data_IF_990294308525
#
_entry.id   IF_990294308525
#
_cell.length_a   1.000
_cell.length_b   1.000
_cell.length_c   1.000
_cell.angle_alpha   90.00
_cell.angle_beta   90.00
_cell.angle_gamma   90.00
#
_symmetry.space_group_name_H-M   'P 1'
#
loop_
_entity.id
_entity.type
_entity.pdbx_description
1 polymer ?
#
# COMPACT_ATOMS: atom_id res chain seq x y z
N UNK A 1 -16.79 -14.77 36.14
CA UNK A 1 -17.06 -13.64 35.05
C UNK A 1 -15.56 -12.60 34.87
N UNK A 2 -15.08 -13.06 34.26
CA UNK A 2 -13.72 -12.18 33.63
C UNK A 2 -14.39 -11.32 32.99
N UNK A 3 -14.15 -10.15 33.68
CA UNK A 3 -14.95 -8.92 32.28
C UNK A 3 -13.45 -8.70 31.50
N UNK A 4 -14.33 -8.85 30.42
CA UNK A 4 -13.65 -8.25 28.98
C UNK A 4 -12.89 -6.96 29.59
N UNK A 5 -11.78 -6.63 29.43
CA UNK A 5 -11.03 -4.84 29.31
C UNK A 5 -12.03 -4.33 28.50
N UNK A 6 -12.54 -3.18 28.91
CA UNK A 6 -13.06 -2.20 27.66
C UNK A 6 -11.85 -1.14 27.19
N UNK A 7 -12.50 -1.25 25.97
CA UNK A 7 -11.79 -0.66 24.77
C UNK A 7 -10.98 0.38 25.20
N UNK A 8 -11.09 1.26 26.62
CA UNK A 8 -10.89 2.21 27.04
C UNK A 8 -9.45 1.79 27.50
N UNK A 9 -9.15 0.71 27.91
CA UNK A 9 -8.50 0.24 28.53
C UNK A 9 -7.18 -0.32 27.62
N UNK A 10 -7.54 -0.43 26.47
CA UNK A 10 -6.43 -0.75 25.16
C UNK A 10 -6.09 0.68 24.69
N UNK A 11 -7.04 1.36 24.61
CA UNK A 11 -6.82 2.78 24.10
C UNK A 11 -5.85 3.59 25.08
N UNK A 12 -6.34 3.57 26.33
CA UNK A 12 -5.05 4.22 27.52
C UNK A 12 -4.17 3.29 27.99
N UNK A 13 -3.54 2.13 27.32
CA UNK A 13 -2.66 1.42 26.73
C UNK A 13 -1.76 1.80 26.07
N UNK A 14 -2.06 2.53 24.83
CA UNK A 14 -2.07 2.70 23.81
C UNK A 14 -1.35 4.38 23.38
N UNK A 15 -1.73 5.19 25.08
CA UNK A 15 -1.52 6.22 25.33
C UNK A 15 -0.52 6.38 25.81
N UNK A 16 -0.53 5.44 27.23
CA UNK A 16 0.11 5.19 28.41
C UNK A 16 1.34 5.07 27.55
N UNK A 17 2.00 4.09 26.16
CA UNK A 17 2.73 3.73 25.58
C UNK A 17 3.29 4.19 24.60
N UNK A 18 2.72 5.15 24.68
CA UNK A 18 2.97 6.62 23.94
C UNK A 18 3.30 7.61 24.69
N UNK A 19 3.34 7.98 25.82
CA UNK A 19 3.69 8.65 27.14
C UNK A 19 4.63 8.54 27.66
N UNK A 20 5.07 6.87 27.92
CA UNK A 20 6.01 6.31 29.03
C UNK A 20 6.86 5.38 28.03
N UNK A 21 8.18 5.80 28.23
CA UNK A 21 9.61 4.94 28.26
C UNK A 21 9.51 3.55 28.06
N UNK A 22 9.54 2.85 27.16
CA UNK A 22 9.91 1.61 26.75
C UNK A 22 9.04 0.39 27.49
N UNK A 23 8.73 -0.33 26.39
CA UNK A 23 8.88 -2.14 26.51
C UNK A 23 9.19 -2.39 27.87
N UNK A 24 8.73 -2.54 28.81
CA UNK A 24 9.45 -3.00 30.08
C UNK A 24 10.08 -4.32 29.49
N UNK A 25 11.12 -4.32 30.10
CA UNK A 25 12.63 -5.24 29.75
C UNK A 25 11.99 -6.68 30.41
N UNK A 26 11.03 -6.70 31.64
CA UNK A 26 10.76 -7.34 32.99
C UNK A 26 9.20 -8.16 31.39
N UNK A 27 8.72 -7.44 31.09
CA UNK A 27 8.03 -7.43 29.90
C UNK A 27 7.88 -8.76 28.55
N UNK A 28 9.18 -8.26 28.46
CA UNK A 28 9.89 -9.29 26.99
C UNK A 28 10.63 -10.24 27.58
N UNK A 29 11.38 -10.15 28.42
CA UNK A 29 11.69 -11.42 29.66
C UNK A 29 10.56 -12.45 29.88
N UNK A 30 9.09 -11.41 30.14
CA UNK A 30 7.86 -12.48 30.87
C UNK A 30 7.58 -12.75 29.37
N UNK A 31 7.76 -12.21 28.52
CA UNK A 31 7.32 -12.59 26.89
C UNK A 31 7.80 -14.60 26.64
N UNK A 32 9.18 -13.89 27.07
CA UNK A 32 9.87 -15.51 26.73
C UNK A 32 9.94 -16.20 27.66
N UNK A 33 10.00 -16.08 29.28
CA UNK A 33 9.60 -16.73 29.99
C UNK A 33 8.27 -17.42 29.82
N UNK A 34 7.12 -16.53 29.41
CA UNK A 34 5.96 -17.30 29.05
C UNK A 34 5.79 -18.09 28.17
N UNK A 35 6.06 -17.79 26.64
CA UNK A 35 6.92 -18.69 26.19
C UNK A 35 7.71 -19.70 26.69
N UNK A 36 8.46 -20.20 27.06
CA UNK A 36 9.23 -21.47 27.85
C UNK A 36 8.15 -21.81 28.48
N UNK A 37 6.94 -21.24 29.52
CA UNK A 37 6.17 -22.26 30.31
C UNK A 37 4.83 -22.28 29.64
N UNK A 38 4.29 -21.95 28.50
CA UNK A 38 3.56 -21.90 27.89
C UNK A 38 4.06 -23.11 26.81
N UNK A 39 5.15 -23.17 26.23
CA UNK A 39 5.98 -24.70 25.85
C UNK A 39 6.06 -26.00 26.52
N UNK A 40 5.75 -24.86 27.63
CA UNK A 40 5.70 -26.60 29.30
C UNK A 40 4.72 -26.49 29.53
N UNK A 41 3.45 -26.25 29.43
CA UNK A 41 1.99 -26.32 29.51
C UNK A 41 1.17 -27.07 28.87
N UNK A 42 1.01 -28.33 28.93
CA UNK A 42 0.19 -29.42 28.40
C UNK A 42 -1.04 -29.09 27.63
N UNK A 43 -1.41 -28.42 27.87
CA UNK A 43 -2.90 -27.46 27.35
C UNK A 43 -2.52 -26.53 26.26
N UNK A 44 -1.62 -26.36 26.46
CA UNK A 44 -0.86 -25.29 25.52
C UNK A 44 -0.13 -25.59 24.27
N UNK A 45 0.61 -27.07 24.84
CA UNK A 45 1.65 -27.96 24.14
C UNK A 45 0.88 -28.78 23.40
N UNK A 46 0.38 -28.55 21.81
CA UNK A 46 -0.18 -29.08 20.77
C UNK A 46 -0.50 -28.17 19.80
N UNK A 47 0.06 -27.11 18.84
CA UNK A 47 -0.12 -26.70 17.81
C UNK A 47 -1.22 -27.73 16.75
N UNK A 48 -1.07 -29.28 16.82
CA UNK A 48 -2.09 -29.89 16.17
C UNK A 48 -1.98 -31.68 16.97
N UNK A 49 -3.36 -30.97 17.83
CA UNK A 49 -4.24 -32.28 18.25
C UNK A 49 -5.76 -32.34 17.34
N UNK A 50 -5.68 -33.41 16.37
CA UNK A 50 -6.65 -34.19 15.88
C UNK A 50 -7.49 -34.64 16.55
N UNK A 51 -8.06 -33.74 17.47
CA UNK A 51 -9.57 -34.58 18.23
C UNK A 51 -10.10 -35.69 17.57
N UNK A 52 -9.48 -36.84 17.76
CA UNK A 52 -9.96 -38.02 17.34
C UNK A 52 -11.39 -38.34 18.20
N UNK A 53 -12.34 -37.85 17.50
CA UNK A 53 -13.23 -38.25 17.87
C UNK A 53 -14.04 -39.36 17.62
N UNK A 54 -13.99 -39.95 18.91
CA UNK A 54 -14.54 -41.25 19.50
C UNK A 54 -15.89 -41.10 18.85
N UNK A 55 -16.06 -41.80 17.47
CA UNK A 55 -17.31 -41.85 17.12
C UNK A 55 -18.71 -42.47 18.19
N UNK A 56 -18.99 -41.61 19.05
CA UNK A 56 -20.13 -42.81 19.56
C UNK A 56 -21.31 -42.40 18.21
N UNK A 57 -21.38 -43.62 17.39
CA UNK A 57 -22.38 -43.78 16.48
C UNK A 57 -23.92 -43.56 17.34
N UNK A 58 -24.17 -42.36 16.47
CA UNK A 58 -25.55 -41.88 16.54
C UNK A 58 -26.28 -40.16 16.52
N UNK A 59 -26.69 -40.25 15.10
CA UNK A 59 -27.05 -38.66 15.11
C UNK A 59 -26.04 -38.06 14.09
N UNK A 60 -26.67 -37.41 12.79
CA UNK A 60 -26.30 -36.77 11.89
C UNK A 60 -25.86 -34.74 12.64
N UNK A 61 -25.23 -34.49 12.08
CA UNK A 61 -24.84 -33.44 11.05
C UNK A 61 -23.97 -32.77 11.37
N UNK A 62 -23.11 -32.70 10.67
CA UNK A 62 -21.55 -32.17 10.08
C UNK A 62 -20.32 -31.72 11.32
N UNK A 63 -19.41 -33.42 11.22
CA UNK A 63 -18.55 -33.40 11.62
C UNK A 63 -16.96 -32.38 11.11
N UNK A 64 -17.24 -31.16 11.36
CA UNK A 64 -16.14 -30.26 11.12
C UNK A 64 -15.00 -30.46 12.37
N UNK A 65 -14.59 -31.23 11.69
CA UNK A 65 -13.11 -31.16 12.91
C UNK A 65 -12.08 -29.81 13.80
N UNK A 66 -12.82 -29.71 15.05
CA UNK A 66 -12.59 -28.92 15.48
C UNK A 66 -11.30 -28.28 15.73
N UNK A 67 -10.83 -27.49 14.96
CA UNK A 67 -9.59 -26.64 14.66
C UNK A 67 -9.32 -25.51 15.92
N UNK A 68 -8.69 -26.23 16.78
CA UNK A 68 -8.82 -25.22 18.00
C UNK A 68 -7.18 -24.87 18.36
N UNK A 69 -7.31 -22.97 17.03
CA UNK A 69 -6.81 -22.26 17.61
C UNK A 69 -6.24 -22.04 19.35
N UNK A 70 -5.08 -22.18 19.50
CA UNK A 70 -4.80 -22.17 21.01
C UNK A 70 -3.92 -20.75 21.73
N UNK A 71 -4.58 -19.43 22.62
CA UNK A 71 -3.83 -18.75 22.78
C UNK A 71 -4.07 -17.71 21.76
N UNK A 72 -3.33 -16.46 21.97
CA UNK A 72 -3.19 -15.15 21.12
C UNK A 72 -1.92 -15.72 20.16
N UNK A 73 -1.00 -15.72 21.09
CA UNK A 73 0.40 -15.75 20.61
C UNK A 73 0.70 -17.52 19.96
N UNK A 74 1.18 -17.14 18.17
CA UNK A 74 0.53 -17.98 17.53
C UNK A 74 1.87 -18.80 16.72
N UNK A 75 3.06 -17.56 16.87
CA UNK A 75 4.79 -17.98 16.66
C UNK A 75 5.23 -17.56 17.53
N UNK A 76 6.18 -17.54 17.60
CA UNK A 76 7.71 -17.03 18.25
C UNK A 76 8.85 -17.42 17.53
N UNK A 77 9.70 -17.01 17.32
CA UNK A 77 10.86 -17.36 16.80
C UNK A 77 11.93 -15.71 17.51
N UNK A 78 13.17 -16.43 17.63
CA UNK A 78 14.38 -15.54 18.00
C UNK A 78 15.29 -14.79 17.13
N UNK A 79 15.53 -15.75 15.99
CA UNK A 79 15.86 -15.49 14.74
C UNK A 79 15.71 -16.10 13.42
N UNK A 80 14.76 -15.04 12.49
CA UNK A 80 14.93 -13.27 12.74
C UNK A 80 13.98 -13.25 14.15
N UNK A 81 13.83 -12.38 14.98
CA UNK A 81 13.17 -12.11 16.17
C UNK A 81 11.29 -11.84 15.27
N UNK A 82 10.67 -12.33 15.72
CA UNK A 82 9.09 -12.94 14.59
C UNK A 82 8.29 -13.47 16.33
N UNK A 83 7.35 -12.21 16.27
CA UNK A 83 5.87 -12.92 16.76
C UNK A 83 4.64 -12.47 16.11
N UNK A 84 4.35 -13.68 15.79
CA UNK A 84 2.80 -13.66 14.96
C UNK A 84 1.34 -13.80 16.14
N UNK A 85 0.72 -13.14 15.95
CA UNK A 85 -0.46 -12.74 17.48
C UNK A 85 -1.78 -12.78 16.16
N UNK A 86 -2.52 -13.73 16.80
CA UNK A 86 -4.12 -13.89 16.57
C UNK A 86 -5.14 -14.93 17.03
N UNK A 87 -6.03 -14.78 17.09
CA UNK A 87 -7.34 -16.26 18.22
C UNK A 87 -8.17 -16.16 16.83
N UNK A 88 -8.84 -17.56 17.13
CA UNK A 88 -9.87 -18.08 16.50
C UNK A 88 -11.01 -17.29 16.20
N UNK A 89 -11.55 -16.29 17.33
CA UNK A 89 -12.12 -15.02 17.13
C UNK A 89 -12.12 -14.22 16.25
N UNK A 90 -10.99 -13.51 15.94
CA UNK A 90 -10.22 -12.52 14.85
C UNK A 90 -10.54 -13.44 13.49
N UNK A 91 -10.79 -15.26 13.18
CA UNK A 91 -11.00 -15.33 11.93
C UNK A 91 -12.20 -15.70 11.78
N UNK A 92 -13.18 -15.44 13.21
CA UNK A 92 -14.19 -15.65 12.62
C UNK A 92 -14.91 -14.16 12.61
N UNK A 93 -13.91 -13.23 12.81
CA UNK A 93 -15.10 -11.52 12.53
C UNK A 93 -14.11 -11.82 10.64
N UNK A 94 -12.80 -11.80 10.70
CA UNK A 94 -12.86 -12.61 9.05
C UNK A 94 -13.41 -12.75 8.44
N UNK A 95 -13.92 -13.83 8.50
CA UNK A 95 -15.05 -14.83 8.14
C UNK A 95 -16.53 -14.13 7.77
N UNK A 96 -16.93 -13.43 9.28
CA UNK A 96 -17.85 -13.22 8.95
C UNK A 96 -18.56 -11.97 8.10
N UNK A 97 -17.31 -11.07 7.85
CA UNK A 97 -17.09 -9.81 7.15
C UNK A 97 -16.99 -9.60 5.51
N UNK A 98 -16.18 -11.29 5.53
CA UNK A 98 -15.96 -11.39 3.86
C UNK A 98 -17.25 -12.45 3.12
N UNK A 99 -18.43 -12.69 4.05
CA UNK A 99 -19.37 -13.44 3.90
C UNK A 99 -20.65 -12.15 3.52
N UNK A 100 -20.78 -11.06 4.60
CA UNK A 100 -21.50 -9.79 4.59
C UNK A 100 -20.61 -9.01 3.56
N UNK A 101 -19.50 -8.90 2.80
CA UNK A 101 -19.09 -7.67 1.84
C UNK A 101 -17.81 -8.57 1.84
N UNK A 102 -18.48 -8.87 0.24
CA UNK A 102 -17.07 -9.60 -0.18
C UNK A 102 -15.74 -8.28 -0.34
N UNK A 103 -15.79 -7.20 -0.63
CA UNK A 103 -15.05 -5.87 -0.75
C UNK A 103 -14.58 -5.35 0.55
N UNK A 104 -14.76 -6.15 1.86
CA UNK A 104 -13.79 -5.37 3.21
C UNK A 104 -12.55 -6.01 2.69
N UNK A 105 -11.96 -4.20 2.95
CA UNK A 105 -10.73 -3.89 2.62
C UNK A 105 -10.12 -4.27 3.55
N UNK A 106 -8.82 -5.35 3.62
CA UNK A 106 -7.48 -5.75 4.62
C UNK A 106 -6.71 -3.87 4.74
N UNK A 107 -6.45 -3.57 5.42
CA UNK A 107 -5.34 -2.21 6.33
C UNK A 107 -4.25 -3.05 6.43
N UNK A 108 -3.20 -2.82 6.16
CA UNK A 108 -1.89 -3.54 6.65
C UNK A 108 -0.76 -1.67 6.99
N UNK A 109 -0.90 -1.42 8.32
CA UNK A 109 0.05 -0.41 8.82
C UNK A 109 1.36 -1.19 9.11
N UNK A 110 2.55 -0.16 9.45
CA UNK A 110 3.39 -0.58 10.26
C UNK A 110 4.00 0.82 11.31
N UNK A 111 3.63 0.71 12.46
CA UNK A 111 3.55 1.42 13.53
C UNK A 111 5.25 1.47 13.71
N UNK A 112 6.29 2.47 13.64
CA UNK A 112 7.60 2.35 13.70
C UNK A 112 7.61 2.52 15.20
N UNK A 113 8.75 1.43 15.52
CA UNK A 113 9.37 1.49 17.30
C UNK A 113 8.53 0.57 18.37
N UNK A 114 8.53 -0.89 18.69
CA UNK A 114 8.42 -0.73 19.82
C UNK A 114 8.96 -0.57 20.78
N UNK A 115 10.47 -0.61 20.77
CA UNK A 115 11.58 -0.58 21.59
C UNK A 115 12.56 0.27 20.64
N UNK A 116 13.37 0.67 21.32
CA UNK A 116 14.96 0.81 20.74
C UNK A 116 16.07 0.05 21.13
N UNK A 117 15.90 -0.25 22.09
CA UNK A 117 17.02 -1.31 23.20
C UNK A 117 16.26 -2.40 23.00
N UNK A 118 17.27 -3.77 22.78
CA UNK A 118 16.85 -5.46 22.94
C UNK A 118 18.41 -5.69 23.57
N UNK A 119 18.17 -6.39 24.60
CA UNK A 119 19.40 -7.19 25.30
C UNK A 119 20.31 -7.86 24.17
N UNK A 120 21.54 -7.47 24.54
CA UNK A 120 23.10 -8.14 23.93
C UNK A 120 22.18 -9.52 24.21
N UNK A 121 22.43 -10.01 22.40
CA UNK A 121 23.28 -9.69 21.39
C UNK A 121 22.00 -8.54 20.52
N UNK A 122 21.04 -8.49 20.54
CA UNK A 122 20.10 -8.19 19.89
C UNK A 122 20.12 -6.55 19.96
N UNK A 123 20.94 -5.78 20.54
CA UNK A 123 21.49 -4.11 20.90
C UNK A 123 21.75 -3.75 18.89
N UNK A 124 20.60 -2.97 18.24
CA UNK A 124 20.80 -2.15 17.53
C UNK A 124 19.85 -2.57 16.00
N UNK A 125 18.75 -3.55 16.41
CA UNK A 125 17.97 -4.08 15.06
C UNK A 125 16.27 -3.57 15.84
N UNK A 126 16.08 -2.10 15.12
CA UNK A 126 14.51 -1.47 15.57
C UNK A 126 13.94 -2.83 15.47
N UNK A 127 12.61 -2.36 15.82
CA UNK A 127 11.67 -3.44 16.30
C UNK A 127 10.66 -2.88 16.14
N UNK A 128 9.73 -3.64 14.73
CA UNK A 128 8.37 -3.05 14.10
C UNK A 128 7.28 -3.90 14.48
N UNK A 129 6.14 -3.02 14.75
CA UNK A 129 5.00 -3.49 14.62
C UNK A 129 3.77 -3.48 13.71
N UNK A 130 3.69 -4.34 12.94
CA UNK A 130 2.52 -4.57 12.01
C UNK A 130 1.16 -4.67 12.48
N UNK A 131 -0.06 -4.30 11.96
CA UNK A 131 -1.10 -4.69 12.65
C UNK A 131 -1.88 -4.88 11.01
N UNK A 132 -2.73 -5.74 10.83
CA UNK A 132 -3.59 -5.95 9.79
C UNK A 132 -5.23 -5.94 10.38
N UNK A 133 -5.62 -5.00 9.79
CA UNK A 133 -6.87 -4.51 9.99
C UNK A 133 -8.43 -4.60 9.36
N UNK A 134 -9.42 -5.00 10.00
CA UNK A 134 -10.37 -4.62 8.83
C UNK A 134 -11.49 -3.91 9.54
N UNK A 135 -12.09 -2.84 8.26
CA UNK A 135 -12.90 -1.93 8.68
C UNK A 135 -14.57 -2.27 8.83
N UNK A 136 -15.04 -2.20 9.66
CA UNK A 136 -16.84 -2.34 9.90
C UNK A 136 -17.62 -1.16 9.48
N UNK A 137 -18.24 -1.85 8.43
CA UNK A 137 -19.53 -0.95 7.98
C UNK A 137 -20.23 -0.32 8.77
N UNK A 138 -20.61 0.72 8.70
CA UNK A 138 -21.64 1.76 9.48
C UNK A 138 -21.61 2.23 10.87
N UNK A 139 -20.19 1.82 11.46
CA UNK A 139 -20.14 2.29 13.47
C UNK A 139 -19.46 3.25 12.47
N UNK A 140 -20.02 4.62 13.45
CA UNK A 140 -19.22 6.29 13.27
C UNK A 140 -17.54 5.54 14.39
N UNK A 141 -17.99 5.29 15.76
CA UNK A 141 -17.01 5.35 16.88
C UNK A 141 -16.13 4.26 16.69
N UNK A 142 -16.20 3.24 15.94
CA UNK A 142 -15.13 2.31 16.09
C UNK A 142 -14.89 1.57 14.50
N UNK A 143 -14.47 2.04 14.06
CA UNK A 143 -14.01 1.78 12.19
C UNK A 143 -13.06 0.57 11.88
N UNK A 144 -12.29 0.04 13.26
CA UNK A 144 -11.01 -0.78 12.80
C UNK A 144 -10.93 -1.90 13.86
N UNK A 145 -10.77 -3.08 13.00
CA UNK A 145 -10.38 -4.04 14.12
C UNK A 145 -9.79 -5.10 13.73
N UNK A 146 -8.28 -5.22 15.08
CA UNK A 146 -7.55 -5.90 14.52
C UNK A 146 -7.66 -7.46 14.56
N UNK A 147 -6.96 -7.77 13.23
CA UNK A 147 -7.52 -9.71 12.50
C UNK A 147 -6.08 -10.38 12.94
N UNK A 148 -5.06 -9.77 12.70
CA UNK A 148 -3.80 -10.17 13.09
C UNK A 148 -2.74 -8.94 13.36
N UNK A 149 -1.81 -9.52 13.75
CA UNK A 149 -0.84 -8.20 14.62
C UNK A 149 0.77 -9.41 14.72
N UNK A 150 1.71 -8.79 14.35
CA UNK A 150 2.92 -9.14 14.09
C UNK A 150 4.14 -8.05 14.21
N UNK A 151 5.17 -8.99 15.33
CA UNK A 151 6.03 -8.06 15.50
C UNK A 151 7.49 -8.52 14.70
N UNK A 152 8.44 -7.42 14.44
CA UNK A 152 9.65 -8.27 13.97
C UNK A 152 10.62 -7.23 14.12
N UNK A 153 12.05 -7.81 14.13
CA UNK A 153 13.03 -6.79 13.78
C UNK A 153 13.48 -6.80 12.66
N UNK A 154 12.48 -7.26 11.26
CA UNK A 154 13.06 -7.37 9.91
C UNK A 154 11.83 -6.74 9.35
N UNK A 155 12.51 -5.69 8.20
CA UNK A 155 11.47 -4.73 7.45
C UNK A 155 11.82 -5.61 5.64
N UNK A 156 11.53 -6.77 5.41
CA UNK A 156 11.61 -7.61 4.38
C UNK A 156 10.23 -7.60 3.47
N UNK A 157 10.28 -8.29 2.51
CA UNK A 157 9.69 -9.12 2.06
C UNK A 157 9.27 -10.23 2.06
N UNK A 158 10.22 -11.01 2.34
CA UNK A 158 10.15 -12.23 2.68
C UNK A 158 9.40 -12.69 3.98
N UNK A 159 9.67 -11.64 4.99
CA UNK A 159 9.15 -11.88 6.62
C UNK A 159 7.85 -11.40 6.64
N UNK A 160 7.99 -10.27 6.12
CA UNK A 160 6.29 -10.42 5.70
C UNK A 160 4.95 -11.18 5.43
N UNK A 161 5.63 -11.64 3.51
CA UNK A 161 5.09 -12.39 3.31
C UNK A 161 5.16 -13.71 4.04
N UNK A 162 5.78 -14.25 5.00
CA UNK A 162 6.09 -15.58 5.83
C UNK A 162 4.85 -15.24 6.84
N UNK A 163 5.01 -14.17 7.35
CA UNK A 163 3.79 -13.93 8.67
C UNK A 163 2.76 -14.23 7.88
N UNK A 164 2.13 -13.58 6.80
CA UNK A 164 0.65 -13.37 5.72
C UNK A 164 0.45 -14.70 5.36
N UNK A 165 1.40 -15.55 4.67
CA UNK A 165 1.34 -16.56 4.47
C UNK A 165 0.94 -17.64 5.52
N UNK A 166 1.81 -17.83 6.86
CA UNK A 166 0.82 -18.69 7.86
C UNK A 166 -0.29 -17.99 8.30
N UNK A 167 -0.74 -16.81 8.26
CA UNK A 167 -2.11 -15.71 9.03
C UNK A 167 -2.94 -16.65 7.81
N UNK A 168 -2.49 -16.93 6.89
CA UNK A 168 -3.66 -17.06 5.66
C UNK A 168 -4.08 -18.73 5.33
N UNK A 169 -2.69 -19.41 5.12
CA UNK A 169 -2.53 -20.97 5.88
C UNK A 169 -3.96 -21.46 7.23
N UNK A 170 -3.39 -20.81 8.13
CA UNK A 170 -4.27 -20.88 9.16
C UNK A 170 -6.10 -20.77 9.19
N UNK A 171 -6.15 -19.35 8.73
CA UNK A 171 -7.48 -19.42 7.79
C UNK A 171 -8.07 -20.06 7.24
N UNK A 172 -7.50 -20.53 6.19
CA UNK A 172 -7.94 -21.50 5.51
C UNK A 172 -8.20 -22.60 6.17
N UNK A 173 -7.49 -23.09 6.84
CA UNK A 173 -7.82 -24.41 7.34
C UNK A 173 -8.43 -24.25 8.68
N UNK A 174 -8.90 -22.73 9.43
CA UNK A 174 -10.05 -22.42 10.06
C UNK A 174 -11.20 -22.82 9.00
N UNK A 175 -11.32 -21.93 8.36
CA UNK A 175 -12.26 -21.83 7.30
C UNK A 175 -12.79 -23.35 6.51
N UNK A 176 -11.90 -24.34 6.40
CA UNK A 176 -12.40 -25.30 5.38
C UNK A 176 -12.19 -24.90 4.24
N UNK A 177 -12.12 -24.04 3.16
CA UNK A 177 -11.77 -23.53 2.14
C UNK A 177 -10.88 -23.33 1.52
N UNK A 178 -10.32 -23.62 0.51
CA UNK A 178 -9.65 -22.81 -0.70
C UNK A 178 -10.28 -21.76 -1.29
N UNK A 179 -10.32 -20.98 -0.98
CA UNK A 179 -11.11 -20.17 -1.65
C UNK A 179 -9.56 -19.19 -2.67
N UNK A 180 -9.91 -18.64 -3.45
CA UNK A 180 -8.65 -17.27 -4.53
C UNK A 180 -8.13 -16.63 -3.75
N UNK A 181 -7.47 -16.11 -3.18
CA UNK A 181 -6.67 -15.65 -2.56
C UNK A 181 -7.43 -15.13 -1.29
N UNK A 182 -7.63 -16.19 -0.47
CA UNK A 182 -8.40 -16.46 1.18
C UNK A 182 -10.21 -15.71 1.00
N UNK A 183 -10.69 -15.27 -0.41
CA UNK A 183 -11.54 -14.69 -0.48
C UNK A 183 -10.97 -13.36 -0.59
N UNK A 184 -10.27 -12.20 -0.24
CA UNK A 184 -9.52 -11.14 0.03
C UNK A 184 -9.61 -10.59 -1.70
N UNK A 185 -10.61 -9.38 -1.43
CA UNK A 185 -10.96 -8.58 -2.44
C UNK A 185 -9.53 -7.30 -3.19
N UNK A 186 -9.39 -6.69 -1.70
CA UNK A 186 -8.86 -5.43 -1.86
C UNK A 186 -7.64 -5.62 -0.02
N UNK A 187 -6.66 -4.77 -0.73
CA UNK A 187 -5.71 -5.08 0.52
C UNK A 187 -5.57 -2.57 0.08
N UNK A 188 -5.07 -2.62 1.42
CA UNK A 188 -4.59 -0.99 1.54
C UNK A 188 -3.18 -1.41 2.66
N UNK A 189 -2.10 -0.59 2.20
CA UNK A 189 -1.02 -0.51 2.81
C UNK A 189 -0.28 0.50 2.71
N UNK A 190 -0.01 1.16 3.79
CA UNK A 190 0.91 2.24 3.33
C UNK A 190 1.84 2.12 2.42
N UNK A 191 2.88 3.40 1.80
CA UNK A 191 3.71 3.65 0.67
C UNK A 191 4.79 2.91 1.14
N UNK A 192 4.73 1.71 1.50
CA UNK A 192 6.14 0.39 1.65
C UNK A 192 6.21 -0.76 0.69
N UNK A 193 7.34 -0.73 -0.10
CA UNK A 193 7.26 -2.08 -1.24
C UNK A 193 7.43 -2.89 -0.47
N UNK A 194 7.94 -3.23 0.97
CA UNK A 194 8.10 -4.14 1.54
C UNK A 194 6.79 -4.65 1.99
N UNK A 195 5.88 -3.49 2.52
CA UNK A 195 4.37 -4.05 2.80
C UNK A 195 3.91 -4.44 1.01
N UNK A 196 3.71 -3.98 0.16
CA UNK A 196 2.91 -4.08 -0.80
C UNK A 196 3.15 -5.53 -1.49
N UNK A 197 4.61 -5.91 -1.71
CA UNK A 197 5.44 -6.96 -2.09
C UNK A 197 4.84 -8.32 -1.40
N UNK A 198 5.12 -8.25 0.06
CA UNK A 198 4.50 -8.73 0.78
C UNK A 198 3.33 -9.56 0.67
N UNK A 199 2.23 -8.54 0.84
CA UNK A 199 0.70 -8.99 0.62
C UNK A 199 0.53 -9.62 -0.82
N UNK A 200 0.93 -9.24 -1.80
CA UNK A 200 0.95 -9.70 -3.04
C UNK A 200 1.41 -11.23 -3.33
N UNK A 201 2.57 -11.42 -2.49
CA UNK A 201 3.27 -12.85 -2.71
C UNK A 201 2.56 -13.67 -1.98
N UNK A 202 1.70 -13.20 -0.79
CA UNK A 202 1.00 -14.17 0.28
C UNK A 202 -0.25 -14.35 0.32
N UNK A 203 -1.09 -13.50 -1.09
CA UNK A 203 -2.02 -13.92 -1.39
C UNK A 203 -2.08 -14.67 -2.82
N UNK A 204 -0.62 -15.08 -3.26
CA UNK A 204 -0.33 -15.16 -4.39
C UNK A 204 -0.46 -14.94 -6.09
N UNK A 205 -0.67 -13.44 -5.68
CA UNK A 205 -0.80 -12.86 -6.87
C UNK A 205 0.35 -12.06 -7.83
N UNK A 206 1.33 -12.37 -7.29
CA UNK A 206 2.48 -12.42 -7.81
C UNK A 206 3.45 -11.19 -7.82
N UNK A 207 4.42 -11.50 -8.19
CA UNK A 207 5.69 -9.88 -7.94
C UNK A 207 4.61 -8.50 -8.72
N UNK A 208 5.45 -7.95 -8.35
CA UNK A 208 4.61 -6.43 -7.98
C UNK A 208 4.67 -6.20 -9.48
N UNK A 209 5.48 -6.28 -10.45
CA UNK A 209 5.98 -5.34 -11.69
C UNK A 209 4.96 -6.40 -13.27
N UNK A 210 4.34 -7.64 -12.49
CA UNK A 210 3.36 -8.78 -13.29
C UNK A 210 1.72 -7.91 -12.53
N UNK A 211 2.05 -7.64 -11.17
CA UNK A 211 0.79 -6.91 -10.63
C UNK A 211 0.35 -5.92 -11.21
N UNK A 212 1.76 -5.05 -11.58
CA UNK A 212 1.12 -4.10 -12.53
C UNK A 212 1.06 -4.02 -13.83
N UNK A 213 1.17 -4.79 -14.48
CA UNK A 213 0.95 -5.20 -15.76
C UNK A 213 -0.50 -5.86 -16.29
N UNK A 214 -1.35 -6.79 -15.41
CA UNK A 214 -2.29 -6.52 -14.92
C UNK A 214 -3.20 -5.38 -14.64
N UNK A 215 -2.45 -4.46 -14.45
CA UNK A 215 -3.19 -3.08 -13.92
C UNK A 215 -3.29 -2.74 -15.16
N UNK A 216 -2.62 -2.51 -16.22
CA UNK A 216 -2.56 -1.80 -17.30
C UNK A 216 -3.63 -2.84 -18.11
N UNK A 217 -3.06 -3.58 -18.59
CA UNK A 217 -4.36 -4.71 -19.12
C UNK A 217 -6.13 -4.61 -18.79
N UNK A 218 -6.00 -4.68 -17.15
CA UNK A 218 -7.20 -4.12 -16.84
C UNK A 218 -7.51 -2.68 -17.19
N UNK A 219 -7.23 -1.95 -16.89
CA UNK A 219 -7.50 -0.50 -16.78
C UNK A 219 -7.83 -0.08 -18.43
N UNK A 220 -6.94 -0.18 -19.38
CA UNK A 220 -7.35 -0.28 -20.90
C UNK A 220 -8.25 -1.62 -21.61
N UNK A 221 -8.45 -2.39 -21.15
CA UNK A 221 -9.69 -3.34 -21.37
C UNK A 221 -11.24 -2.79 -20.85
N UNK A 222 -10.93 -1.63 -19.71
CA UNK A 222 -12.04 -1.92 -18.49
C UNK A 222 -12.57 -2.96 -18.35
N UNK A 223 -11.35 -4.08 -18.06
CA UNK A 223 -12.33 -5.28 -17.05
C UNK A 223 -12.06 -5.34 -15.54
N UNK A 224 -12.74 -6.01 -14.83
CA UNK A 224 -13.10 -5.66 -13.25
C UNK A 224 -11.25 -6.69 -13.13
N UNK A 225 -11.06 -6.24 -11.93
CA UNK A 225 -10.07 -7.10 -11.51
C UNK A 225 -10.29 -8.11 -10.29
N UNK A 226 -9.78 -9.55 -9.97
CA UNK A 226 -9.88 -10.04 -8.98
C UNK A 226 -9.39 -9.37 -7.25
N UNK A 227 -8.19 -8.83 -7.21
CA UNK A 227 -8.08 -8.39 -6.46
C UNK A 227 -7.44 -6.95 -6.91
N UNK A 228 -7.43 -5.96 -5.63
CA UNK A 228 -7.01 -4.89 -5.79
C UNK A 228 -6.21 -3.97 -4.35
N UNK A 229 -4.85 -3.92 -5.53
CA UNK A 229 -4.37 -3.70 -4.13
C UNK A 229 -4.31 -1.50 -4.32
N UNK A 230 -4.45 -1.17 -3.13
CA UNK A 230 -4.51 0.30 -3.16
C UNK A 230 -3.79 0.69 -2.02
N UNK A 231 -2.78 2.02 -2.22
CA UNK A 231 -1.90 2.41 -0.89
C UNK A 231 -2.69 3.57 -0.61
N UNK A 232 -2.51 3.40 1.00
CA UNK A 232 -3.08 4.19 1.90
C UNK A 232 -2.90 5.90 1.50
N UNK A 233 -3.99 6.63 0.86
CA UNK A 233 -4.24 8.07 -0.07
C UNK A 233 -3.35 8.82 1.21
N UNK A 234 -3.67 8.71 2.46
CA UNK A 234 -3.28 9.83 3.18
C UNK A 234 -1.87 9.49 3.85
N UNK A 235 -1.28 8.37 3.80
CA UNK A 235 0.52 8.15 3.83
C UNK A 235 0.73 8.61 2.24
N UNK A 236 -0.18 8.08 1.30
CA UNK A 236 0.84 8.51 -0.24
C UNK A 236 0.71 10.05 0.00
N UNK A 237 0.00 10.72 0.42
CA UNK A 237 -0.18 12.55 0.19
C UNK A 237 0.83 13.01 0.71
N UNK A 238 1.10 12.22 2.61
CA UNK A 238 2.15 12.66 3.40
C UNK A 238 3.28 12.39 3.13
N UNK A 239 3.63 11.22 2.13
CA UNK A 239 4.83 10.98 2.07
C UNK A 239 5.47 11.81 0.73
N UNK A 240 4.58 12.02 -0.23
CA UNK A 240 4.87 12.61 -1.63
C UNK A 240 4.89 14.55 -1.38
N UNK A 241 4.02 14.91 -0.33
CA UNK A 241 3.90 16.55 0.30
C UNK A 241 5.33 16.25 0.83
N UNK A 242 5.91 15.31 1.37
CA UNK A 242 7.71 15.79 2.17
C UNK A 242 8.42 15.57 1.05
N UNK A 243 8.14 14.62 0.31
CA UNK A 243 9.04 14.73 -1.18
C UNK A 243 8.97 16.22 -1.98
N UNK A 244 7.87 16.86 -2.52
CA UNK A 244 7.67 18.20 -2.95
C UNK A 244 8.42 19.13 -2.31
N UNK A 245 8.34 19.29 -0.84
CA UNK A 245 8.90 20.28 -0.01
C UNK A 245 10.18 19.87 0.14
N UNK A 246 11.10 18.65 0.17
CA UNK A 246 12.43 18.60 0.35
C UNK A 246 13.23 19.00 -1.28
N UNK A 247 12.33 19.46 -2.71
CA UNK A 247 12.91 19.33 -3.60
C UNK A 247 12.74 20.87 -3.82
N UNK A 248 11.77 21.20 -4.08
CA UNK A 248 11.33 22.65 -3.66
C UNK A 248 10.94 24.03 -3.00
N UNK A 249 11.47 23.28 -1.62
CA UNK A 249 11.38 24.16 0.05
C UNK A 249 9.75 24.32 -0.10
N UNK A 250 9.26 24.74 1.57
CA UNK A 250 7.91 24.63 1.85
C UNK A 250 7.22 25.75 0.89
N UNK A 251 7.63 27.10 0.66
CA UNK A 251 6.93 28.27 0.51
C UNK A 251 7.27 28.48 -0.81
N UNK A 252 7.79 27.81 -1.27
CA UNK A 252 8.23 28.06 -3.03
C UNK A 252 6.54 28.37 -3.96
N UNK A 253 6.91 28.60 -5.24
CA UNK A 253 5.76 28.20 -5.89
C UNK A 253 5.27 26.60 -6.06
N UNK A 254 6.53 26.00 -6.69
CA UNK A 254 6.73 25.00 -6.88
C UNK A 254 6.27 23.97 -5.99
N UNK A 255 6.23 23.95 -5.01
CA UNK A 255 5.52 23.29 -3.83
C UNK A 255 4.21 23.58 -3.65
N UNK A 256 3.51 24.64 -3.72
CA UNK A 256 2.28 25.12 -4.04
C UNK A 256 1.59 24.32 -5.15
N UNK A 257 2.05 24.48 -6.20
CA UNK A 257 2.04 23.06 -7.24
C UNK A 257 1.49 22.11 -7.46
N UNK A 258 2.79 21.73 -7.08
CA UNK A 258 2.59 20.05 -7.01
C UNK A 258 2.18 19.94 -5.64
N UNK A 259 1.83 20.40 -4.47
CA UNK A 259 0.72 19.81 -3.31
C UNK A 259 -0.57 20.21 -4.48
N UNK A 260 -0.64 20.80 -5.10
CA UNK A 260 -2.54 21.29 -5.45
C UNK A 260 -2.69 19.75 -6.85
N UNK A 261 -1.47 19.38 -7.62
CA UNK A 261 -1.39 18.59 -8.90
C UNK A 261 -1.38 16.89 -7.52
N UNK A 262 -0.82 16.80 -6.52
CA UNK A 262 -0.97 15.62 -6.05
C UNK A 262 -1.53 15.42 -5.80
N UNK A 263 -2.94 16.26 -4.86
CA UNK A 263 -4.53 16.12 -4.46
C UNK A 263 -5.27 15.80 -5.79
N UNK A 264 -5.00 16.62 -6.92
CA UNK A 264 -5.54 15.95 -8.11
C UNK A 264 -5.06 14.76 -8.65
N UNK A 265 -3.73 14.08 -8.47
CA UNK A 265 -3.29 12.66 -9.44
C UNK A 265 -3.78 11.97 -8.31
N UNK A 266 -4.20 11.71 -7.28
CA UNK A 266 -4.42 10.41 -6.28
C UNK A 266 -5.86 10.30 -6.72
N UNK A 267 -6.92 11.12 -6.38
CA UNK A 267 -7.98 11.31 -7.34
C UNK A 267 -8.30 11.17 -8.56
N UNK A 268 -7.98 10.39 -9.51
CA UNK A 268 -7.95 10.25 -10.88
C UNK A 268 -8.85 9.13 -10.79
N UNK A 269 -9.79 8.77 -11.73
CA UNK A 269 -10.65 7.97 -11.66
C UNK A 269 -10.47 6.86 -12.52
N UNK A 270 -9.63 6.97 -13.87
CA UNK A 270 -9.68 6.17 -15.11
C UNK A 270 -8.03 6.73 -15.41
N UNK A 271 -7.58 5.54 -16.75
CA UNK A 271 -6.45 5.67 -17.22
C UNK A 271 -6.28 7.27 -18.17
N UNK A 272 -7.10 7.54 -18.80
CA UNK A 272 -7.14 9.37 -19.25
C UNK A 272 -6.99 10.25 -18.17
N UNK A 273 -7.32 10.25 -17.20
CA UNK A 273 -7.07 11.33 -15.98
C UNK A 273 -5.72 11.07 -15.16
N UNK A 274 -5.95 9.81 -15.33
CA UNK A 274 -3.86 10.03 -14.81
C UNK A 274 -2.72 10.06 -15.52
N UNK A 275 -3.08 9.60 -16.94
CA UNK A 275 -2.10 10.16 -18.13
C UNK A 275 -1.58 11.92 -18.30
N UNK A 276 -3.08 12.11 -18.07
CA UNK A 276 -3.30 13.67 -18.08
C UNK A 276 -2.74 14.47 -17.13
N UNK A 277 -2.44 14.29 -15.97
CA UNK A 277 -1.96 14.43 -14.82
C UNK A 277 -0.50 14.05 -14.63
N UNK A 278 -0.59 12.95 -15.54
CA UNK A 278 1.23 12.41 -15.43
C UNK A 278 1.95 13.44 -16.52
N UNK A 279 1.33 13.94 -17.78
CA UNK A 279 1.80 14.76 -18.66
C UNK A 279 1.92 16.33 -18.20
N UNK A 280 0.99 16.49 -17.31
CA UNK A 280 0.81 17.65 -16.30
C UNK A 280 2.23 18.03 -15.59
N UNK A 281 2.51 16.86 -14.64
CA UNK A 281 3.98 17.01 -14.10
C UNK A 281 5.21 17.21 -15.07
N UNK A 282 5.28 15.99 -15.93
CA UNK A 282 6.06 15.86 -16.59
C UNK A 282 6.28 17.41 -17.33
N UNK A 283 5.65 17.46 -18.32
CA UNK A 283 6.06 19.88 -18.82
C UNK A 283 6.04 20.29 -17.76
N UNK A 284 5.41 20.33 -16.69
CA UNK A 284 5.92 21.82 -15.60
C UNK A 284 7.10 21.45 -14.74
N UNK A 285 7.56 20.16 -14.62
CA UNK A 285 9.11 20.25 -13.61
C UNK A 285 9.95 19.54 -14.93
N UNK A 286 9.65 19.29 -16.23
CA UNK A 286 11.19 18.71 -16.61
C UNK A 286 10.94 19.84 -18.46
N UNK A 287 10.07 20.04 -18.82
CA UNK A 287 10.63 21.50 -19.77
C UNK A 287 11.43 23.12 -18.69
N UNK A 288 12.31 23.44 -19.61
CA UNK A 288 13.25 24.24 -18.97
C UNK A 288 13.04 25.96 -19.13
N UNK A 289 12.52 26.25 -20.13
CA UNK A 289 11.92 27.14 -20.52
C UNK A 289 10.60 27.49 -20.36
N UNK A 290 9.72 28.61 -19.34
CA UNK A 290 8.75 28.95 -19.23
C UNK A 290 7.68 29.32 -20.57
N UNK A 291 7.20 28.53 -21.72
CA UNK A 291 6.65 28.23 -22.67
C UNK A 291 5.12 28.27 -22.43
N UNK A 292 3.94 28.85 -23.41
CA UNK A 292 2.77 28.83 -23.26
C UNK A 292 2.44 27.77 -22.85
N UNK A 293 2.83 26.52 -23.42
CA UNK A 293 2.32 25.27 -23.05
C UNK A 293 2.70 25.12 -21.51
N UNK A 294 3.81 25.18 -20.71
CA UNK A 294 4.11 25.27 -19.19
C UNK A 294 2.48 25.95 -18.86
N UNK A 295 2.88 27.35 -18.87
CA UNK A 295 1.98 28.05 -18.23
C UNK A 295 0.05 27.68 -18.26
N UNK A 296 -0.18 27.53 -19.61
CA UNK A 296 -1.32 26.75 -19.88
C UNK A 296 -1.78 25.82 -19.37
N UNK A 297 -0.39 24.71 -18.88
CA UNK A 297 -0.83 23.52 -17.96
C UNK A 297 -0.50 24.02 -16.64
N UNK A 298 -0.01 24.88 -16.04
CA UNK A 298 -0.09 24.98 -14.62
C UNK A 298 -1.43 25.87 -14.29
N UNK A 299 -2.02 26.60 -15.02
CA UNK A 299 -3.41 27.30 -14.73
C UNK A 299 -4.39 25.36 -14.85
N UNK A 300 -4.45 24.74 -15.82
CA UNK A 300 -5.01 24.00 -15.73
C UNK A 300 -5.17 22.69 -14.90
N UNK A 301 -4.29 22.66 -14.21
CA UNK A 301 -3.78 21.41 -12.80
C UNK A 301 -5.26 20.94 -12.58
N UNK A 302 -5.64 22.08 -12.17
CA UNK A 302 -6.75 21.35 -10.98
C UNK A 302 -8.13 21.04 -11.77
N UNK A 303 -8.35 21.30 -13.37
CA UNK A 303 -9.32 21.24 -13.82
C UNK A 303 -9.41 19.91 -13.80
N UNK A 304 -10.68 19.12 -14.09
CA UNK A 304 -11.50 17.92 -14.01
C UNK A 304 -11.19 17.74 -15.72
N UNK A 305 -10.63 16.25 -15.84
CA UNK A 305 -10.04 15.73 -17.32
C UNK A 305 -11.87 15.83 -18.17
N UNK A 306 -12.31 17.21 -19.15
CA UNK A 306 -13.06 16.57 -19.58
C UNK A 306 -12.60 15.90 -21.16
N UNK A 307 -12.97 14.67 -21.12
CA UNK A 307 -12.21 13.25 -22.67
C UNK A 307 -12.50 14.24 -23.66
N UNK A 308 -11.41 14.56 -24.04
CA UNK A 308 -11.57 14.85 -25.56
C UNK A 308 -10.07 14.44 -26.19
N UNK A 309 -9.79 13.85 -27.18
CA UNK A 309 -8.78 13.63 -28.27
C UNK A 309 -8.91 12.08 -28.01
N UNK A 310 -7.61 11.48 -28.78
CA UNK A 310 -7.20 10.26 -28.63
C UNK A 310 -6.52 9.39 -27.35
N UNK A 311 -7.31 8.09 -27.12
CA UNK A 311 -6.25 7.45 -26.15
C UNK A 311 -4.73 7.62 -26.07
N UNK A 312 -4.11 8.11 -25.10
CA UNK A 312 -3.19 8.59 -25.15
C UNK A 312 -2.28 7.09 -24.86
N UNK A 313 -3.02 6.27 -24.19
CA UNK A 313 -2.11 4.90 -23.66
C UNK A 313 -2.20 3.97 -24.80
N UNK A 314 -2.78 4.47 -25.76
CA UNK A 314 -2.29 3.72 -27.29
C UNK A 314 -1.06 3.63 -27.79
N UNK A 315 -0.13 4.75 -27.29
CA UNK A 315 1.51 4.46 -27.48
C UNK A 315 2.07 3.51 -26.57
N UNK A 316 1.59 3.03 -26.03
CA UNK A 316 2.11 1.42 -25.03
C UNK A 316 2.23 0.42 -26.03
N UNK A 317 2.90 -0.17 -25.95
CA UNK A 317 3.01 -2.04 -26.35
C UNK A 317 3.78 -2.26 -25.42
N UNK A 318 2.91 -3.34 -25.31
CA UNK A 318 2.94 -4.21 -23.76
C UNK A 318 4.77 -4.98 -24.00
N UNK A 319 4.65 -5.38 -25.28
CA UNK A 319 5.61 -6.24 -25.46
C UNK A 319 7.17 -5.94 -25.56
N UNK A 320 7.18 -4.43 -25.55
CA UNK A 320 8.32 -3.57 -25.39
C UNK A 320 8.64 -2.98 -24.29
N UNK A 321 7.82 -3.23 -23.05
CA UNK A 321 8.39 -2.77 -21.88
C UNK A 321 9.39 -3.96 -21.37
N UNK A 322 10.53 -3.24 -21.34
CA UNK A 322 11.66 -4.28 -21.14
C UNK A 322 11.39 -5.04 -19.57
N UNK A 323 12.00 -6.55 -20.04
CA UNK A 323 11.96 -7.35 -19.14
C UNK A 323 12.77 -7.48 -17.94
N UNK A 324 14.25 -6.71 -18.08
CA UNK A 324 15.39 -6.93 -17.42
C UNK A 324 15.17 -5.16 -16.08
N UNK A 325 16.45 -4.71 -15.31
CA UNK A 325 15.97 -3.82 -13.91
C UNK A 325 16.62 -2.45 -15.56
N UNK A 326 16.04 -1.41 -15.14
CA UNK A 326 15.24 -0.90 -13.36
C UNK A 326 14.13 -0.73 -13.48
N UNK A 327 13.50 -0.85 -12.32
CA UNK A 327 12.00 -1.29 -12.28
C UNK A 327 11.10 -0.45 -12.35
N UNK A 328 11.33 0.81 -12.96
CA UNK A 328 10.65 1.97 -13.37
C UNK A 328 10.42 1.56 -14.93
N UNK A 329 11.74 1.32 -15.50
CA UNK A 329 10.96 0.63 -17.21
C UNK A 329 10.22 -0.75 -16.99
N UNK A 330 10.36 -1.69 -15.99
CA UNK A 330 9.74 -2.58 -16.27
C UNK A 330 8.00 -2.92 -15.53
N UNK A 331 7.58 -1.77 -15.20
CA UNK A 331 6.17 -1.19 -14.70
C UNK A 331 6.00 -0.64 -16.01
N UNK A 332 4.76 -0.87 -16.54
CA UNK A 332 3.71 -0.38 -18.20
C UNK A 332 4.01 1.07 -17.78
N UNK A 333 3.35 1.66 -16.40
CA UNK A 333 3.63 2.69 -16.11
C UNK A 333 4.46 4.01 -16.06
N UNK A 334 5.48 3.07 -15.51
CA UNK A 334 6.67 4.08 -15.50
C UNK A 334 7.18 3.88 -17.05
N UNK A 335 7.22 3.10 -17.64
CA UNK A 335 7.91 3.10 -19.34
C UNK A 335 7.28 4.09 -20.12
N UNK A 336 5.37 3.90 -19.94
CA UNK A 336 4.54 4.89 -20.32
C UNK A 336 5.02 6.75 -19.93
N UNK A 337 5.01 6.71 -19.08
CA UNK A 337 5.34 8.05 -18.28
C UNK A 337 6.80 8.50 -19.11
N UNK A 338 7.95 7.56 -19.44
CA UNK A 338 9.35 7.81 -20.00
C UNK A 338 9.15 8.56 -21.47
N UNK A 339 8.00 8.03 -22.31
CA UNK A 339 7.46 7.61 -23.68
C UNK A 339 6.59 8.81 -23.92
N UNK A 340 5.98 9.15 -23.17
CA UNK A 340 5.18 10.58 -22.89
C UNK A 340 5.98 11.67 -22.57
N UNK A 341 7.00 12.17 -21.94
CA UNK A 341 8.25 12.73 -21.79
C UNK A 341 8.67 13.02 -23.10
N UNK A 342 9.14 11.99 -23.25
CA UNK A 342 9.86 12.20 -24.53
C UNK A 342 9.38 12.35 -25.90
N UNK A 343 7.52 12.29 -25.57
CA UNK A 343 6.73 12.95 -27.24
C UNK A 343 5.90 14.56 -26.65
N UNK A 344 6.59 14.76 -25.41
CA UNK A 344 6.47 16.12 -24.90
C UNK A 344 7.57 16.55 -25.40
N UNK A 345 8.80 16.41 -25.32
CA UNK A 345 10.27 17.09 -25.55
C UNK A 345 10.41 17.44 -24.19
N UNK A 346 10.00 16.27 -22.93
CA UNK A 346 11.07 16.99 -21.32
C UNK A 346 12.44 16.34 -21.60
N UNK A 347 12.76 17.38 -20.64
CA UNK A 347 14.27 17.35 -20.62
C UNK A 347 14.43 16.09 -19.72
N UNK A 348 14.68 14.71 -20.24
CA UNK A 348 14.83 13.45 -20.08
C UNK A 348 16.28 13.07 -19.71
N UNK A 349 16.92 12.41 -19.24
CA UNK A 349 18.34 12.62 -18.85
C UNK A 349 18.27 11.00 -20.09
N UNK A 350 19.35 11.51 -21.19
CA UNK A 350 19.89 10.51 -22.03
C UNK A 350 19.66 9.12 -21.85
N UNK A 351 20.83 8.62 -20.69
CA UNK A 351 20.54 7.29 -19.68
C UNK A 351 19.72 6.74 -19.88
N UNK A 352 18.26 7.59 -19.21
CA UNK A 352 17.31 6.71 -19.43
C UNK A 352 16.30 6.66 -20.76
N UNK A 353 16.68 7.53 -21.44
CA UNK A 353 15.96 7.08 -22.94
C UNK A 353 16.66 6.13 -23.70
N UNK A 354 17.88 5.96 -23.95
CA UNK A 354 18.93 5.05 -24.37
C UNK A 354 18.62 3.49 -23.91
N UNK A 355 17.92 3.53 -22.77
CA UNK A 355 17.43 1.94 -22.18
C UNK A 355 16.23 1.62 -22.65
N UNK A 356 15.31 2.59 -23.87
CA UNK A 356 14.26 2.37 -24.07
C UNK A 356 14.44 1.98 -26.11
N UNK A 357 14.09 0.60 -26.59
CA UNK A 357 14.24 0.64 -27.84
C UNK A 357 13.77 1.49 -29.07
N UNK A 358 13.08 1.98 -28.87
CA UNK A 358 11.94 2.67 -29.60
C UNK A 358 12.54 4.30 -29.81
N UNK A 359 13.23 4.70 -28.44
CA UNK A 359 13.65 5.97 -28.77
C UNK A 359 15.11 6.51 -29.38
N UNK A 360 14.98 6.76 -30.53
CA UNK A 360 16.47 7.28 -30.68
C UNK A 360 16.36 8.10 -30.29
N UNK A 361 17.74 8.42 -29.81
CA UNK A 361 18.23 9.48 -28.18
C UNK A 361 19.07 10.49 -29.34
N UNK A 362 19.25 10.34 -30.49
CA UNK A 362 19.68 11.84 -31.25
C UNK A 362 19.55 12.79 -31.83
N UNK A 363 17.87 12.58 -31.64
CA UNK A 363 16.47 13.37 -32.02
C UNK A 363 16.32 14.23 -30.82
N UNK A 364 16.81 14.50 -29.39
CA UNK A 364 16.32 14.99 -28.46
C UNK A 364 17.09 16.57 -28.21
N UNK A 365 17.35 16.86 -29.97
CA UNK A 365 17.73 18.66 -29.86
C UNK A 365 16.83 19.55 -29.52
N UNK A 366 16.51 19.82 -27.98
CA UNK A 366 16.07 20.38 -27.52
C UNK A 366 16.71 21.97 -28.14
N UNK A 367 16.33 22.30 -28.90
CA UNK A 367 16.44 23.78 -29.63
C UNK A 367 15.73 24.75 -28.57
N UNK A 368 15.85 24.93 -27.57
CA UNK A 368 15.62 26.08 -26.76
C UNK A 368 15.76 27.49 -27.42
N UNK A 369 14.87 28.33 -27.45
CA UNK A 369 15.24 29.86 -28.10
C UNK A 369 15.85 30.21 -26.62
N UNK A 370 17.19 30.71 -26.89
CA UNK A 370 18.16 31.08 -26.05
C UNK A 370 17.40 32.54 -24.93
N UNK A 371 16.21 33.06 -25.83
CA UNK A 371 15.42 34.19 -25.34
C UNK A 371 13.88 33.82 -24.34
N UNK A 372 13.69 32.51 -24.09
CA UNK A 372 12.53 32.24 -22.95
C UNK A 372 12.64 32.59 -21.80
N UNK A 373 12.36 33.08 -20.91
CA UNK A 373 12.53 33.34 -19.56
C UNK A 373 12.45 31.89 -18.30
N UNK A 374 13.15 31.33 -17.48
CA UNK A 374 12.99 30.28 -16.77
C UNK A 374 11.85 29.88 -15.84
N UNK A 375 11.56 28.42 -16.46
CA UNK A 375 10.43 27.78 -15.66
C UNK A 375 10.81 27.54 -14.31
N UNK A 376 10.20 28.34 -13.32
CA UNK A 376 10.27 28.41 -11.70
C UNK A 376 9.77 27.07 -11.54
N UNK A 377 9.31 26.20 -11.78
CA UNK A 377 8.89 25.22 -11.49
C UNK A 377 9.75 23.56 -12.46
N UNK A 378 10.80 24.06 -12.78
CA UNK A 378 11.18 23.29 -13.54
C UNK A 378 12.67 22.08 -12.50
N UNK A 379 12.73 21.10 -12.30
CA UNK A 379 13.41 20.80 -11.91
C UNK A 379 13.44 18.85 -11.67
N UNK A 380 14.88 18.74 -12.62
CA UNK A 380 15.01 17.74 -13.01
C UNK A 380 15.08 16.31 -12.03
N UNK A 381 15.76 16.92 -10.85
CA UNK A 381 15.59 15.94 -9.62
C UNK A 381 14.49 15.25 -9.26
N UNK A 382 13.82 16.13 -9.24
CA UNK A 382 12.00 16.32 -8.54
C UNK A 382 11.17 15.17 -9.64
N UNK A 383 11.68 15.81 -11.14
CA UNK A 383 11.10 14.57 -12.59
C UNK A 383 11.87 13.31 -12.66
N UNK A 384 13.03 13.08 -12.09
CA UNK A 384 13.29 11.29 -12.24
C UNK A 384 13.10 10.62 -10.63
N UNK A 385 12.81 11.68 -9.81
CA UNK A 385 11.73 11.40 -8.60
C UNK A 385 10.05 10.75 -8.96
N UNK A 386 9.77 11.90 -9.82
CA UNK A 386 8.29 11.02 -10.60
C UNK A 386 8.50 9.92 -11.40
N UNK A 387 9.25 9.84 -12.43
CA UNK A 387 9.47 8.53 -12.68
C UNK A 387 9.95 7.28 -12.85
N UNK A 388 10.78 7.33 -11.45
CA UNK A 388 11.77 6.39 -11.01
C UNK A 388 10.58 5.80 -9.89
N UNK A 389 9.85 6.53 -8.78
CA UNK A 389 9.36 6.15 -7.78
C UNK A 389 7.66 6.67 -7.73
N UNK A 390 7.13 7.37 -8.61
CA UNK A 390 5.50 7.89 -8.25
C UNK A 390 4.70 7.04 -9.79
N UNK A 391 5.41 7.17 -10.70
CA UNK A 391 4.44 6.72 -11.95
C UNK A 391 4.60 5.34 -12.12
N UNK A 392 5.15 4.80 -11.41
CA UNK A 392 5.12 2.75 -11.28
C UNK A 392 4.60 2.11 -10.71
N UNK A 393 3.66 3.04 -9.57
CA UNK A 393 3.26 3.00 -8.63
C UNK A 393 1.64 3.66 -9.05
N UNK A 394 1.48 4.75 -9.90
CA UNK A 394 0.63 5.36 -10.17
C UNK A 394 -0.64 4.50 -9.92
N UNK A 395 -1.12 3.10 -10.63
CA UNK A 395 -2.38 2.82 -10.12
C UNK A 395 -2.92 2.03 -8.96
N UNK A 396 -2.24 1.99 -7.82
CA UNK A 396 -2.08 1.93 -6.62
C UNK A 396 -2.40 2.97 -6.21
N UNK A 397 -1.82 4.01 -6.64
CA UNK A 397 -1.64 5.11 -5.56
C UNK A 397 -2.84 6.21 -5.39
N UNK A 398 -3.76 5.66 -6.85
CA UNK A 398 -4.97 6.29 -7.19
C UNK A 398 -6.57 5.94 -7.76
N UNK A 399 -7.54 6.45 -7.55
CA UNK A 399 -8.73 5.76 -7.42
C UNK A 399 -9.20 5.03 -8.71
N UNK A 400 -7.88 4.83 -9.63
CA UNK A 400 -8.83 4.44 -10.77
C UNK A 400 -9.01 2.58 -11.09
N UNK A 401 -8.23 2.09 -9.83
CA UNK A 401 -8.74 0.57 -9.98
C UNK A 401 -9.93 0.40 -8.90
N UNK A 402 -10.08 1.22 -8.14
CA UNK A 402 -11.27 1.45 -7.47
C UNK A 402 -12.66 1.44 -8.36
N UNK A 403 -12.53 2.78 -8.92
CA UNK A 403 -13.43 2.67 -9.85
C UNK A 403 -13.77 1.75 -10.71
N UNK A 404 -12.76 0.99 -11.48
CA UNK A 404 -12.94 -0.24 -12.16
C UNK A 404 -13.32 -1.62 -11.65
N UNK A 405 -13.37 -1.43 -10.55
CA UNK A 405 -13.78 -3.07 -9.95
C UNK A 405 -15.07 -2.47 -9.46
N UNK A 406 -15.76 -1.23 -9.42
CA UNK A 406 -16.85 -0.91 -8.40
C UNK A 406 -16.83 -1.25 -7.08
N UNK A 407 -15.39 -0.80 -6.70
CA UNK A 407 -15.06 -0.64 -5.25
C UNK A 407 -15.69 0.24 -4.80
N UNK A 408 -16.26 0.69 -3.42
CA UNK A 408 -16.78 1.63 -2.32
C UNK A 408 -15.18 2.69 -2.09
N UNK A 409 -15.90 3.88 -2.67
CA UNK A 409 -14.29 4.99 -2.05
C UNK A 409 -14.43 5.13 -0.31
N UNK A 410 -15.43 4.30 0.21
CA UNK A 410 -15.66 4.67 1.79
C UNK A 410 -14.86 5.39 2.02
N UNK A 411 -14.74 6.52 2.63
CA UNK A 411 -14.31 7.12 3.67
C UNK A 411 -12.93 6.97 4.45
N UNK A 412 -12.01 6.19 3.60
CA UNK A 412 -10.51 6.47 3.24
C UNK A 412 -10.27 6.49 4.37
N UNK A 413 -10.28 5.56 5.49
CA UNK A 413 -9.84 5.30 6.68
C UNK A 413 -9.52 6.63 8.03
N UNK A 414 -9.74 7.51 7.32
CA UNK A 414 -9.55 9.09 7.68
C UNK A 414 -10.10 10.69 6.89
N UNK A 415 -11.46 10.43 5.65
CA UNK A 415 -12.12 11.51 5.49
C UNK A 415 -12.69 12.22 6.44
N UNK A 416 -12.98 11.94 6.97
CA UNK A 416 -12.89 13.00 8.79
C UNK A 416 -11.56 13.92 9.12
N UNK A 417 -10.59 13.95 8.69
CA UNK A 417 -9.84 14.76 8.50
C UNK A 417 -9.56 15.66 7.59
N UNK A 418 -10.82 16.19 7.18
CA UNK A 418 -10.28 17.77 6.11
C UNK A 418 -10.69 17.19 4.86
N UNK A 419 -11.73 17.33 4.30
CA UNK A 419 -12.27 17.40 2.68
C UNK A 419 -11.45 18.81 2.86
N UNK A 420 -9.78 18.71 2.43
CA UNK A 420 -9.78 20.13 1.93
C UNK A 420 -10.56 20.55 0.18
N UNK A 421 -11.37 20.10 0.13
CA UNK A 421 -12.57 20.66 -0.96
C UNK A 421 -13.41 21.08 -0.41
N UNK A 422 -13.71 21.24 0.82
CA UNK A 422 -14.90 21.40 2.17
C UNK A 422 -14.03 23.16 2.29
N UNK A 423 -12.73 23.02 2.83
CA UNK A 423 -12.32 24.16 3.24
C UNK A 423 -11.69 25.29 1.91
N UNK A 424 -11.64 24.56 0.71
CA UNK A 424 -11.58 25.55 -0.32
C UNK A 424 -13.34 26.48 -0.97
N UNK A 425 -14.14 25.58 -0.76
CA UNK A 425 -15.37 25.84 -1.45
C UNK A 425 -15.73 26.94 -0.45
N UNK A 426 -15.10 27.04 1.05
CA UNK A 426 -15.42 28.29 2.06
C UNK A 426 -14.35 29.18 1.77
N UNK A 427 -13.75 29.25 1.13
CA UNK A 427 -12.55 30.58 0.93
C UNK A 427 -12.72 31.14 -0.66
N UNK A 428 -13.66 30.87 -1.14
CA UNK A 428 -14.09 31.83 -2.48
C UNK A 428 -15.79 32.29 -2.84
#
# INVERSE_FOLDING_TARGET
MVGIPKLATLRRIRMEGKAMDDLDGDLVKDLVLRKAQFDQMEHLKGALRKKKIVQNEDEDESSHSEYKLVGYIQKISVFPFVVALFTAKQFGILRTLLKMNKDTALHMDATSSLTTTLHQPYTGSRQLYYAIVVTLPDVKDISCIPIAEFVSNRHTVDEIASFLHFYFKKYAEYTGTQKIHFGIRRAETDASLALISGILSALEIGPLNVYLRDCWENLTTSRAMIFVHYICRRHAIQFLKAKVIEHYGRTSEGSKFFIKWLHAFVICSDLWSMSAKMVSALIVCGTRANVALVQSTINSVSNPTSRTGLEPWKILKLENVPKTPPFYLMSPFGYFAVLLGHTNNVDIPKYVLDKIPEIDSDNSSLNEEETSPTNPHYNQKFLMYLLRDVFPLAPMMTHMLLYLNNLPIVQDTNAYSESWFNKMKSRF
#
